data_IF_976175937553
#
_entry.id   IF_976175937553
#
_cell.length_a   1.000
_cell.length_b   1.000
_cell.length_c   1.000
_cell.angle_alpha   90.00
_cell.angle_beta   90.00
_cell.angle_gamma   90.00
#
_symmetry.space_group_name_H-M   'P 1'
#
loop_
_entity.id
_entity.type
_entity.pdbx_description
1 polymer ?
#
# COMPACT_ATOMS: atom_id res chain seq x y z
N UNK A 1 5.62 -8.30 -16.10
CA UNK A 1 4.99 -6.93 -16.12
C UNK A 1 5.62 -5.72 -15.14
N UNK A 2 5.80 -4.80 -15.51
CA UNK A 2 6.32 -4.02 -14.89
C UNK A 2 5.77 -3.89 -13.15
N UNK A 3 6.54 -3.96 -11.94
CA UNK A 3 5.75 -3.83 -11.00
C UNK A 3 5.64 -2.58 -10.16
N UNK A 4 4.38 -1.97 -9.70
CA UNK A 4 4.00 -1.20 -9.34
C UNK A 4 4.70 -0.59 -7.94
N UNK A 5 5.81 0.21 -7.14
CA UNK A 5 6.32 0.29 -6.30
C UNK A 5 5.24 1.78 -5.81
N UNK A 6 4.35 1.40 -4.02
CA UNK A 6 4.55 2.59 -3.54
C UNK A 6 5.58 2.71 -2.27
N UNK A 7 6.33 4.53 -3.00
CA UNK A 7 7.26 4.63 -1.74
C UNK A 7 6.56 5.28 -0.46
N UNK A 8 6.53 4.67 0.36
CA UNK A 8 6.38 5.47 1.71
C UNK A 8 7.13 5.72 2.47
N UNK A 9 6.84 6.53 3.47
CA UNK A 9 8.28 6.86 4.65
C UNK A 9 7.66 5.50 5.99
N UNK A 10 8.84 4.73 6.65
CA UNK A 10 8.57 4.08 7.59
C UNK A 10 7.55 4.12 8.91
N UNK A 11 7.52 5.98 9.18
CA UNK A 11 6.52 6.71 9.84
C UNK A 11 5.18 6.23 10.00
N UNK A 12 4.56 5.43 8.61
CA UNK A 12 3.17 5.37 8.04
C UNK A 12 3.09 3.73 8.39
N UNK A 13 3.92 3.10 8.85
CA UNK A 13 4.34 1.57 9.43
C UNK A 13 3.64 1.58 10.56
N UNK A 14 2.41 0.36 10.35
CA UNK A 14 1.95 0.86 11.89
C UNK A 14 3.18 -0.90 11.84
N UNK A 15 3.21 -1.47 13.38
CA UNK A 15 4.33 -2.25 14.06
C UNK A 15 3.70 -3.32 14.49
N UNK A 16 2.19 -2.67 14.85
CA UNK A 16 0.79 -3.82 14.93
C UNK A 16 0.78 -4.65 14.09
N UNK A 17 0.31 -6.43 14.11
CA UNK A 17 0.04 -7.08 13.14
C UNK A 17 -0.81 -8.06 13.62
N UNK A 18 -1.82 -7.50 12.66
CA UNK A 18 -3.84 -8.09 13.12
C UNK A 18 -3.05 -9.72 12.13
N UNK A 19 -3.70 -10.56 13.00
CA UNK A 19 -4.29 -11.98 12.70
C UNK A 19 -4.56 -12.15 11.25
N UNK A 20 -3.99 -12.63 10.45
CA UNK A 20 -4.44 -13.50 9.31
C UNK A 20 -4.08 -11.85 8.18
N UNK A 21 -3.72 -10.44 8.83
CA UNK A 21 -4.16 -9.80 7.59
C UNK A 21 -2.31 -9.16 7.27
N UNK A 22 -1.56 -9.27 8.50
CA UNK A 22 -0.24 -8.79 8.28
C UNK A 22 0.30 -7.35 8.87
N UNK A 23 1.07 -6.51 8.53
CA UNK A 23 1.64 -5.69 9.08
C UNK A 23 0.33 -4.34 8.47
N UNK A 24 -0.32 -3.15 8.71
CA UNK A 24 -1.05 -2.18 8.06
C UNK A 24 0.16 -0.55 7.72
N UNK A 25 -0.04 0.07 6.52
CA UNK A 25 0.59 1.19 6.09
C UNK A 25 -0.70 1.68 5.68
N UNK A 26 -1.47 3.13 6.22
CA UNK A 26 -2.03 3.62 5.99
C UNK A 26 -1.31 4.70 5.08
N UNK A 27 -1.91 5.48 4.06
CA UNK A 27 -1.94 6.02 2.99
C UNK A 27 -2.79 6.91 2.73
N UNK A 28 -2.61 8.50 3.09
CA UNK A 28 -3.59 9.37 3.07
C UNK A 28 -2.93 9.84 1.73
N UNK A 29 -4.33 11.13 1.57
CA UNK A 29 -4.00 12.15 0.71
C UNK A 29 -3.96 11.86 -0.87
N UNK A 30 -4.04 10.78 -1.55
CA UNK A 30 -3.96 10.23 -3.09
C UNK A 30 -5.33 10.93 -3.63
N UNK A 31 -4.65 11.26 -4.61
CA UNK A 31 -6.11 11.52 -5.77
C UNK A 31 -6.67 10.29 -6.07
N UNK A 32 -7.50 10.61 -6.63
CA UNK A 32 -9.13 9.27 -7.05
C UNK A 32 -8.17 8.28 -8.50
N UNK A 33 -7.10 9.30 -8.79
CA UNK A 33 -6.66 8.46 -10.37
C UNK A 33 -5.15 7.37 -9.69
N UNK A 34 -4.56 7.46 -8.47
CA UNK A 34 -3.89 6.88 -7.77
C UNK A 34 -4.42 6.00 -6.95
N UNK A 35 -5.83 6.27 -6.78
CA UNK A 35 -6.58 5.30 -5.39
C UNK A 35 -6.84 4.05 -6.87
N UNK A 36 -7.08 4.44 -8.20
CA UNK A 36 -7.70 3.76 -8.88
C UNK A 36 -6.08 2.53 -9.72
N UNK A 37 -5.51 3.28 -9.94
CA UNK A 37 -4.10 2.54 -10.27
C UNK A 37 -3.33 1.89 -9.06
N UNK A 38 -3.54 1.98 -7.66
CA UNK A 38 -2.99 1.16 -6.54
C UNK A 38 -4.05 -0.26 -6.67
N UNK A 39 -5.59 -0.14 -6.66
CA UNK A 39 -6.62 -0.85 -6.72
C UNK A 39 -6.10 -1.98 -7.94
N UNK A 40 -5.84 -1.09 -9.33
CA UNK A 40 -5.51 -1.99 -10.51
C UNK A 40 -4.37 -2.94 -10.55
N UNK A 41 -3.19 -2.33 -9.83
CA UNK A 41 -1.99 -2.67 -9.53
C UNK A 41 -2.52 -4.33 -8.59
N UNK A 42 -3.04 -4.15 -7.39
CA UNK A 42 -3.75 -4.79 -6.73
C UNK A 42 -3.50 -5.99 -7.33
N UNK A 43 -4.81 -5.50 -7.96
CA UNK A 43 -5.41 -7.36 -8.46
C UNK A 43 -4.61 -7.56 -9.85
N UNK A 44 -4.31 -7.07 -10.40
CA UNK A 44 -2.83 -7.82 -11.03
C UNK A 44 -1.55 -8.74 -10.31
N UNK A 45 -1.65 -8.71 -9.21
CA UNK A 45 -0.80 -8.96 -8.19
C UNK A 45 1.30 -8.84 -8.67
N UNK A 46 0.68 -6.93 -8.98
CA UNK A 46 1.60 -6.82 -9.06
C UNK A 46 2.13 -5.37 -8.30
N UNK A 47 1.82 -4.89 -7.36
CA UNK A 47 1.80 -4.25 -6.33
C UNK A 47 2.60 -4.52 -5.34
N UNK A 48 3.98 -3.67 -4.86
CA UNK A 48 4.83 -3.62 -3.97
C UNK A 48 5.02 -1.71 -2.89
N UNK A 49 5.25 -2.12 -1.96
CA UNK A 49 5.45 -0.99 -0.82
C UNK A 49 6.73 -0.48 -1.22
N UNK A 50 7.66 0.22 -1.01
CA UNK A 50 9.19 0.67 -0.75
C UNK A 50 8.88 1.39 0.26
N UNK A 51 10.26 1.44 1.28
CA UNK A 51 9.92 2.62 2.35
C UNK A 51 11.12 3.38 2.15
N UNK A 52 10.92 4.68 2.36
CA UNK A 52 11.82 5.45 2.09
C UNK A 52 13.69 5.27 2.52
N UNK A 53 13.47 4.99 3.95
CA UNK A 53 14.38 4.31 4.31
C UNK A 53 15.22 3.42 3.97
N UNK A 54 14.65 2.56 3.23
CA UNK A 54 15.48 1.15 2.89
C UNK A 54 15.19 1.17 1.32
N UNK A 55 15.94 2.17 0.71
CA UNK A 55 16.07 2.00 -0.86
C UNK A 55 15.96 0.71 -1.01
N UNK A 56 15.55 -0.01 -2.54
CA UNK A 56 15.62 -1.67 -3.18
C UNK A 56 15.13 -2.39 -2.02
N UNK A 57 13.95 -2.13 -1.10
CA UNK A 57 13.90 -3.35 -0.72
C UNK A 57 12.16 -3.01 -0.97
N UNK A 58 11.62 -4.31 -1.37
CA UNK A 58 10.08 -4.25 -2.01
C UNK A 58 9.18 -5.41 -1.15
N UNK A 59 8.47 -4.70 -0.84
CA UNK A 59 7.51 -5.31 0.53
C UNK A 59 6.34 -5.91 -0.30
N UNK A 60 6.03 -6.75 -0.38
CA UNK A 60 4.88 -7.44 -1.45
C UNK A 60 3.54 -7.14 -0.75
N UNK A 61 2.73 -6.31 -0.90
CA UNK A 61 0.96 -5.88 -0.88
C UNK A 61 0.15 -7.43 -0.94
N UNK A 62 0.29 -8.27 0.58
CA UNK A 62 -0.84 -8.99 0.47
C UNK A 62 -2.30 -9.02 0.63
N UNK A 63 -2.29 -8.00 1.31
CA UNK A 63 -4.70 -7.12 1.25
C UNK A 63 -4.14 -5.67 0.86
N UNK A 64 -5.31 -4.98 0.33
CA UNK A 64 -5.57 -3.32 0.30
C UNK A 64 -7.09 -3.29 0.71
N UNK A 65 -7.26 -2.77 1.64
CA UNK A 65 -8.56 -1.69 1.79
C UNK A 65 -8.59 -0.77 2.00
N UNK A 66 -9.08 0.11 0.42
CA UNK A 66 -9.07 1.34 0.41
C UNK A 66 -10.71 1.92 0.72
N UNK A 67 -10.81 3.14 1.15
CA UNK A 67 -11.93 3.79 2.15
C UNK A 67 -12.89 3.68 1.23
N UNK A 68 -14.38 3.24 1.65
CA UNK A 68 -15.31 3.59 0.61
C UNK A 68 -15.89 4.35 0.90
N UNK A 69 -15.73 5.61 1.69
CA UNK A 69 -16.47 6.63 1.75
C UNK A 69 -16.19 8.15 0.70
N UNK A 70 -14.76 7.88 -0.18
CA UNK A 70 -14.26 9.08 -1.01
C UNK A 70 -13.34 9.68 -0.32
N UNK A 71 -12.13 9.68 -0.40
CA UNK A 71 -10.87 10.54 0.78
C UNK A 71 -9.71 10.11 0.19
N UNK A 72 -9.38 9.86 -0.97
CA UNK A 72 -7.99 9.67 -1.11
C UNK A 72 -6.90 8.71 -0.01
N UNK A 73 -8.10 7.50 0.42
CA UNK A 73 -7.13 7.15 1.79
C UNK A 73 -6.92 5.44 1.05
N UNK A 74 -6.44 4.58 1.59
CA UNK A 74 -5.94 3.44 1.39
C UNK A 74 -4.89 2.88 2.17
N UNK A 75 -5.18 1.86 3.17
CA UNK A 75 -4.48 0.86 3.77
C UNK A 75 -4.17 -0.26 3.07
N UNK A 76 -2.83 -0.64 2.80
CA UNK A 76 -1.77 -1.39 2.91
C UNK A 76 -1.63 -2.44 3.45
N UNK A 77 -1.81 -3.76 3.02
CA UNK A 77 -1.06 -4.70 4.27
C UNK A 77 0.38 -5.59 3.76
N UNK A 78 1.17 -5.27 4.74
CA UNK A 78 2.41 -6.19 4.05
C UNK A 78 2.86 -7.86 4.94
#
# INVERSE_FOLDING_TARGET
>A
MPVHIITVSKRLFNPVRLPGMGRSIEINDLSDGEVVQIRQAFIQQNLAVEFEEEPGTQYPVIQLWANPHGGGQVTVFI
#
